data_IF_349559764327
#
_entry.id   IF_349559764327
#
_cell.length_a   1.000
_cell.length_b   1.000
_cell.length_c   1.000
_cell.angle_alpha   90.00
_cell.angle_beta   90.00
_cell.angle_gamma   90.00
#
_symmetry.space_group_name_H-M   'P 1'
#
loop_
_entity.id
_entity.type
_entity.pdbx_description
1 polymer ?
#
# COMPACT_ATOMS: atom_id res chain seq x y z
N UNK A 1 49.61 9.02 -100.95
CA UNK A 1 49.17 8.93 -99.73
C UNK A 1 49.70 7.36 -99.08
N UNK A 2 50.75 6.60 -99.12
CA UNK A 2 51.19 5.56 -98.78
C UNK A 2 50.72 5.07 -97.95
N UNK A 3 50.60 3.49 -97.71
CA UNK A 3 49.90 2.99 -96.51
C UNK A 3 50.28 2.88 -95.16
N UNK A 4 51.79 3.34 -95.57
CA UNK A 4 52.44 3.55 -93.74
C UNK A 4 51.57 4.75 -92.79
N UNK A 5 51.61 5.86 -93.76
CA UNK A 5 50.04 6.90 -93.10
C UNK A 5 49.01 6.68 -92.73
N UNK A 6 48.26 5.59 -93.31
CA UNK A 6 47.21 5.20 -93.07
C UNK A 6 46.94 4.33 -91.57
N UNK A 7 48.15 3.32 -91.25
CA UNK A 7 48.26 2.64 -90.36
C UNK A 7 48.64 3.72 -89.08
N UNK A 8 49.68 4.16 -89.77
CA UNK A 8 49.83 5.76 -88.20
C UNK A 8 48.68 6.74 -87.69
N UNK A 9 47.79 6.90 -89.05
CA UNK A 9 46.59 7.68 -88.37
C UNK A 9 45.48 6.86 -88.07
N UNK A 10 45.74 5.21 -88.06
CA UNK A 10 44.41 4.65 -87.57
C UNK A 10 45.42 4.35 -85.70
N UNK A 11 46.54 3.89 -85.70
CA UNK A 11 47.29 3.99 -84.38
C UNK A 11 47.07 5.00 -84.01
N UNK A 12 46.98 6.38 -83.93
CA UNK A 12 46.70 7.82 -83.36
C UNK A 12 45.42 7.68 -82.82
N UNK A 13 44.19 7.27 -83.70
CA UNK A 13 42.75 7.14 -83.77
C UNK A 13 42.21 6.19 -82.21
N UNK A 14 43.27 4.86 -82.76
CA UNK A 14 42.96 4.22 -81.32
C UNK A 14 43.59 4.09 -80.25
N UNK A 15 44.62 5.07 -79.92
CA UNK A 15 45.22 5.33 -78.63
C UNK A 15 44.26 6.68 -78.21
N UNK A 16 43.74 7.71 -79.09
CA UNK A 16 43.22 8.67 -78.32
C UNK A 16 41.75 8.04 -77.93
N UNK A 17 40.93 6.81 -78.58
CA UNK A 17 40.21 6.59 -78.46
C UNK A 17 39.79 5.48 -76.95
N UNK A 18 41.12 5.19 -77.08
CA UNK A 18 41.39 4.07 -75.46
C UNK A 18 42.07 5.08 -74.35
N UNK A 19 42.40 6.43 -74.47
CA UNK A 19 42.59 7.28 -73.86
C UNK A 19 41.53 8.08 -72.91
N UNK A 20 40.56 8.16 -74.37
CA UNK A 20 39.16 9.26 -74.31
C UNK A 20 38.42 7.76 -73.47
N UNK A 21 38.42 6.09 -73.47
CA UNK A 21 37.45 5.25 -72.83
C UNK A 21 38.22 5.08 -71.26
N UNK A 22 39.26 5.58 -71.25
CA UNK A 22 39.98 5.36 -69.48
C UNK A 22 39.22 6.42 -68.91
N UNK A 23 39.51 7.91 -69.86
CA UNK A 23 38.91 8.83 -68.32
C UNK A 23 37.69 8.95 -68.46
N UNK A 24 36.94 8.31 -69.40
CA UNK A 24 35.62 8.10 -69.02
C UNK A 24 35.34 7.14 -68.07
N UNK A 25 36.04 6.27 -67.62
CA UNK A 25 35.72 4.79 -66.98
C UNK A 25 36.67 5.42 -65.24
N UNK A 26 37.46 6.01 -65.52
CA UNK A 26 37.86 6.70 -64.08
C UNK A 26 37.09 7.45 -63.64
N UNK A 27 36.14 8.95 -64.48
CA UNK A 27 35.27 9.40 -64.33
C UNK A 27 34.12 9.25 -63.24
N UNK A 28 33.56 8.06 -64.51
CA UNK A 28 32.20 7.38 -63.61
C UNK A 28 32.74 6.72 -62.11
N UNK A 29 34.23 6.00 -62.29
CA UNK A 29 34.73 5.28 -61.25
C UNK A 29 34.64 6.22 -59.82
N UNK A 30 35.33 7.54 -60.43
CA UNK A 30 34.98 8.70 -58.89
C UNK A 30 33.82 9.10 -59.34
N UNK A 31 32.92 9.44 -59.66
CA UNK A 31 31.51 9.95 -59.37
C UNK A 31 30.77 8.11 -58.58
N UNK A 32 31.08 7.01 -58.64
CA UNK A 32 30.18 6.34 -58.07
C UNK A 32 30.86 5.97 -56.82
N UNK A 33 32.33 6.24 -56.43
CA UNK A 33 32.76 6.25 -55.21
C UNK A 33 32.07 6.97 -54.51
N UNK A 34 32.29 8.91 -54.97
CA UNK A 34 31.70 9.65 -54.05
C UNK A 34 30.28 9.66 -53.70
N UNK A 35 29.53 8.97 -54.71
CA UNK A 35 27.97 8.51 -54.19
C UNK A 35 28.05 7.73 -53.40
N UNK A 36 28.65 6.37 -52.89
CA UNK A 36 28.92 5.57 -52.04
C UNK A 36 29.10 6.14 -50.71
N UNK A 37 30.44 6.79 -50.78
CA UNK A 37 30.69 7.72 -49.70
C UNK A 37 30.06 8.68 -49.03
N UNK A 38 28.69 9.56 -50.10
CA UNK A 38 27.76 10.15 -49.50
C UNK A 38 26.91 9.57 -49.07
N UNK A 39 26.13 8.56 -49.88
CA UNK A 39 25.41 7.48 -48.99
C UNK A 39 25.72 7.22 -47.60
N UNK A 40 26.68 6.22 -47.73
CA UNK A 40 27.28 6.14 -46.17
C UNK A 40 27.20 7.24 -45.00
N UNK A 41 27.81 8.01 -45.25
CA UNK A 41 27.44 9.43 -44.59
C UNK A 41 26.41 9.41 -43.97
N UNK A 42 25.60 9.77 -44.98
CA UNK A 42 23.91 9.70 -44.53
C UNK A 42 23.19 8.81 -43.56
N UNK A 43 23.48 7.74 -43.66
CA UNK A 43 23.36 6.34 -43.25
C UNK A 43 23.91 6.55 -42.03
N UNK A 44 25.92 6.60 -41.94
CA UNK A 44 25.80 6.60 -40.62
C UNK A 44 24.83 8.28 -39.74
N UNK A 45 24.66 9.10 -40.18
CA UNK A 45 23.98 10.30 -39.52
C UNK A 45 22.81 10.05 -38.84
N UNK A 46 22.01 9.29 -39.93
CA UNK A 46 20.83 8.75 -39.82
C UNK A 46 20.57 7.77 -38.34
N UNK A 47 21.91 6.71 -38.34
CA UNK A 47 21.78 5.70 -37.14
C UNK A 47 22.65 6.47 -36.13
N UNK A 48 22.81 7.31 -36.20
CA UNK A 48 23.46 8.09 -34.88
C UNK A 48 22.60 8.65 -34.45
N UNK A 49 21.59 9.45 -35.18
CA UNK A 49 20.60 10.11 -34.74
C UNK A 49 19.62 9.27 -33.85
N UNK A 50 19.23 8.20 -34.57
CA UNK A 50 18.12 6.93 -34.18
C UNK A 50 18.93 6.68 -32.87
N UNK A 51 20.24 6.20 -32.67
CA UNK A 51 20.65 5.70 -31.41
C UNK A 51 20.57 6.22 -30.17
N UNK A 52 21.01 8.29 -30.15
CA UNK A 52 20.96 8.69 -29.20
C UNK A 52 19.54 9.22 -29.14
N UNK A 53 18.68 8.85 -30.10
CA UNK A 53 17.14 9.33 -29.69
C UNK A 53 16.75 8.19 -28.66
N UNK A 54 17.05 7.13 -29.33
CA UNK A 54 16.27 5.77 -28.45
C UNK A 54 17.19 5.91 -27.37
N UNK A 55 18.23 6.13 -27.08
CA UNK A 55 19.27 6.05 -25.54
C UNK A 55 18.46 7.12 -24.50
N UNK A 56 18.16 8.48 -25.40
CA UNK A 56 17.74 9.43 -24.66
C UNK A 56 16.07 9.05 -23.92
N UNK A 57 15.31 8.60 -25.11
CA UNK A 57 13.69 7.32 -24.40
C UNK A 57 13.92 6.57 -22.98
N UNK A 58 15.03 5.66 -23.72
CA UNK A 58 15.23 4.57 -22.20
C UNK A 58 15.59 5.39 -21.22
N UNK A 59 16.31 6.72 -21.11
CA UNK A 59 16.96 7.06 -20.39
C UNK A 59 15.74 7.78 -19.89
N UNK A 60 15.06 8.20 -20.44
CA UNK A 60 13.75 8.92 -19.73
C UNK A 60 12.64 8.10 -18.86
N UNK A 61 13.05 7.03 -19.45
CA UNK A 61 11.87 5.93 -19.14
C UNK A 61 12.61 5.12 -18.17
N UNK A 62 13.39 4.97 -17.44
CA UNK A 62 14.15 4.96 -16.70
C UNK A 62 14.47 5.72 -15.03
N UNK A 63 14.16 6.64 -16.19
CA UNK A 63 14.15 8.11 -14.56
C UNK A 63 12.58 7.99 -14.03
N UNK A 64 11.66 8.20 -14.91
CA UNK A 64 10.69 8.19 -14.82
C UNK A 64 10.00 6.79 -14.01
N UNK A 65 10.83 5.56 -13.97
CA UNK A 65 10.42 4.26 -13.11
C UNK A 65 10.75 4.84 -11.77
N UNK A 66 12.22 4.79 -11.92
CA UNK A 66 12.59 5.42 -10.42
C UNK A 66 12.33 5.90 -9.44
N UNK A 67 11.90 7.50 -10.15
CA UNK A 67 10.72 8.03 -9.26
C UNK A 67 9.88 7.99 -9.09
N UNK A 68 8.79 7.04 -9.60
CA UNK A 68 7.29 6.50 -9.35
C UNK A 68 7.84 5.64 -8.28
N UNK A 69 9.06 4.91 -8.47
CA UNK A 69 8.96 3.69 -7.37
C UNK A 69 9.44 4.07 -5.80
N UNK A 70 10.11 5.23 -6.10
CA UNK A 70 10.53 6.08 -4.75
C UNK A 70 9.77 6.76 -4.56
N UNK A 71 8.64 7.53 -4.90
CA UNK A 71 7.38 8.23 -4.59
C UNK A 71 6.14 7.13 -4.01
N UNK A 72 6.22 6.30 -4.78
CA UNK A 72 5.56 4.62 -3.85
C UNK A 72 6.17 4.04 -2.39
N UNK A 73 7.47 4.05 -2.36
CA UNK A 73 8.41 3.43 -1.61
C UNK A 73 8.27 4.93 -0.37
N UNK A 74 8.28 5.98 -0.53
CA UNK A 74 7.91 6.84 0.26
C UNK A 74 6.57 6.98 0.82
N UNK A 75 5.53 6.50 0.23
CA UNK A 75 4.14 6.61 0.85
C UNK A 75 3.96 5.45 1.70
N UNK A 76 4.31 4.37 0.93
CA UNK A 76 4.07 3.15 2.28
C UNK A 76 4.86 3.14 2.82
N UNK A 77 6.42 3.73 3.40
CA UNK A 77 6.95 4.21 4.44
C UNK A 77 6.25 5.14 5.45
N UNK A 78 5.49 6.31 5.09
CA UNK A 78 4.86 7.28 5.63
C UNK A 78 3.25 5.92 6.14
N UNK A 79 3.03 5.09 5.16
CA UNK A 79 1.67 4.59 6.10
C UNK A 79 1.64 3.64 7.05
N UNK A 80 3.25 2.64 6.60
CA UNK A 80 3.19 1.93 8.01
C UNK A 80 4.18 2.78 9.48
N UNK A 81 4.46 3.95 9.19
CA UNK A 81 4.64 4.39 10.44
C UNK A 81 3.50 5.12 11.21
N UNK A 82 2.66 5.47 10.25
CA UNK A 82 1.43 5.95 10.88
C UNK A 82 0.53 4.34 11.37
N UNK A 83 0.54 3.17 10.34
CA UNK A 83 -0.17 2.60 11.31
C UNK A 83 0.27 1.65 12.60
N UNK A 84 2.08 2.04 12.51
CA UNK A 84 2.26 1.28 13.94
C UNK A 84 2.16 2.28 15.10
N UNK A 85 1.86 3.25 14.82
CA UNK A 85 1.64 4.24 15.55
C UNK A 85 -0.24 4.19 16.23
N UNK A 86 -1.05 4.32 15.10
CA UNK A 86 -2.12 3.66 15.96
C UNK A 86 -2.24 2.40 16.61
N UNK A 87 -1.53 1.44 15.96
CA UNK A 87 -1.51 0.16 17.00
C UNK A 87 -1.23 0.06 18.14
N UNK A 88 0.25 0.68 18.04
CA UNK A 88 0.39 1.50 19.53
C UNK A 88 -0.30 2.00 20.61
N UNK A 89 -1.03 3.22 20.00
CA UNK A 89 -2.15 4.12 20.69
C UNK A 89 -2.85 2.68 21.06
N UNK A 90 -3.68 2.10 20.20
CA UNK A 90 -4.40 0.77 21.07
C UNK A 90 -3.93 -0.08 21.91
N UNK A 91 -2.84 -0.47 21.57
CA UNK A 91 -2.00 -1.39 22.82
C UNK A 91 -1.93 -1.01 24.07
N UNK A 92 -1.06 0.70 23.80
CA UNK A 92 -1.28 1.19 25.27
C UNK A 92 -2.52 1.10 25.91
N UNK A 93 -3.79 1.85 25.25
CA UNK A 93 -5.26 1.83 25.83
C UNK A 93 -5.21 0.57 26.14
N UNK A 94 -5.22 -0.89 25.41
CA UNK A 94 -5.41 -1.97 26.28
C UNK A 94 -4.97 -2.20 27.55
N UNK A 95 -3.88 -2.00 28.01
CA UNK A 95 -2.95 -2.59 29.19
C UNK A 95 -3.87 -0.96 29.90
N UNK A 96 -3.85 0.01 30.21
CA UNK A 96 -4.93 1.15 30.77
C UNK A 96 -6.09 1.05 31.45
N UNK A 97 -6.98 -0.02 30.36
CA UNK A 97 -8.08 -0.59 30.74
C UNK A 97 -8.63 -1.21 31.74
N UNK A 98 -7.49 -2.17 32.77
CA UNK A 98 -7.97 -1.98 34.15
C UNK A 98 -7.51 -1.14 35.25
N UNK A 99 -6.95 0.04 34.47
CA UNK A 99 -6.93 0.83 35.61
C UNK A 99 -8.57 1.83 35.49
N UNK A 100 -9.27 2.01 34.71
CA UNK A 100 -10.57 2.35 34.84
C UNK A 100 -11.43 1.97 35.75
N UNK A 101 -11.53 0.96 36.58
CA UNK A 101 -12.09 0.33 37.87
C UNK A 101 -11.86 0.92 39.00
N UNK A 102 -10.60 2.23 39.15
CA UNK A 102 -10.36 2.74 39.94
C UNK A 102 -10.85 4.22 39.59
N UNK A 103 -11.67 4.55 38.51
CA UNK A 103 -12.51 5.61 38.40
C UNK A 103 -14.14 5.56 39.36
N UNK A 104 -14.29 7.28 39.85
CA UNK A 104 -15.58 7.18 40.78
C UNK A 104 -17.00 6.67 40.30
N UNK A 105 -17.12 6.93 38.54
CA UNK A 105 -18.21 6.30 38.09
C UNK A 105 -18.12 4.73 37.25
N UNK A 106 -16.81 3.93 37.78
CA UNK A 106 -17.27 2.67 37.29
C UNK A 106 -18.54 1.74 37.64
N UNK A 107 -19.05 1.74 39.29
CA UNK A 107 -20.12 1.32 39.15
C UNK A 107 -21.41 1.49 38.47
N UNK A 108 -21.46 2.80 37.87
CA UNK A 108 -22.36 3.29 36.67
C UNK A 108 -22.09 2.42 34.94
N UNK A 109 -20.89 2.56 35.19
CA UNK A 109 -20.12 1.37 33.68
C UNK A 109 -20.76 0.13 34.08
N UNK A 110 -20.26 -0.40 35.36
CA UNK A 110 -20.82 -1.64 35.25
C UNK A 110 -22.01 -2.17 34.99
N UNK A 111 -22.51 -1.38 35.63
CA UNK A 111 -24.02 -1.27 35.28
C UNK A 111 -24.73 -1.77 33.76
N UNK A 112 -24.53 -0.37 33.19
CA UNK A 112 -24.31 -0.13 31.69
C UNK A 112 -23.81 -1.49 31.00
N UNK A 113 -22.99 -2.17 31.29
CA UNK A 113 -22.38 -3.41 30.99
C UNK A 113 -23.07 -4.57 31.32
N UNK A 114 -23.32 -4.77 32.12
CA UNK A 114 -24.21 -5.86 32.87
C UNK A 114 -25.65 -5.44 31.73
N UNK A 115 -26.37 -4.81 31.99
CA UNK A 115 -27.72 -4.16 30.91
C UNK A 115 -27.36 -4.79 30.15
N UNK A 116 -26.66 -4.19 29.13
CA UNK A 116 -26.55 -4.54 27.89
C UNK A 116 -26.44 -5.94 27.38
N UNK A 117 -25.44 -6.77 28.50
CA UNK A 117 -24.93 -7.96 27.97
C UNK A 117 -26.26 -8.52 28.17
N UNK A 118 -27.20 -8.38 29.14
CA UNK A 118 -28.33 -9.26 29.77
C UNK A 118 -29.51 -9.06 28.11
N UNK A 119 -29.78 -7.50 27.80
CA UNK A 119 -29.96 -7.18 26.52
C UNK A 119 -29.77 -8.01 25.25
N UNK A 120 -28.43 -8.20 25.12
CA UNK A 120 -28.27 -9.00 23.83
C UNK A 120 -28.44 -10.77 24.37
N UNK A 121 -28.65 -11.33 25.22
CA UNK A 121 -29.00 -12.51 25.30
C UNK A 121 -30.09 -12.54 24.93
N UNK A 122 -31.22 -12.08 25.26
CA UNK A 122 -32.64 -11.55 25.29
C UNK A 122 -33.14 -12.74 26.10
N UNK A 123 -33.04 -13.63 27.07
CA UNK A 123 -33.44 -14.57 28.50
C UNK A 123 -33.67 -13.99 29.44
N UNK A 124 -34.27 -15.16 30.02
CA UNK A 124 -34.88 -14.36 31.72
C UNK A 124 -34.39 -15.37 32.83
N UNK A 125 -33.39 -15.65 31.77
CA UNK A 125 -32.39 -16.27 33.05
C UNK A 125 -30.60 -16.00 32.96
N UNK A 126 -29.59 -15.20 33.56
CA UNK A 126 -28.97 -14.64 33.03
C UNK A 126 -27.71 -15.25 34.66
N UNK A 127 -26.34 -15.88 33.87
CA UNK A 127 -25.20 -16.06 34.72
C UNK A 127 -24.05 -14.80 34.46
N UNK A 128 -24.07 -14.06 35.76
CA UNK A 128 -23.04 -13.03 35.00
C UNK A 128 -21.46 -13.44 35.72
N UNK A 129 -20.59 -13.11 34.94
CA UNK A 129 -18.99 -13.87 35.48
C UNK A 129 -18.63 -12.12 35.23
N UNK A 130 -18.24 -11.78 36.16
CA UNK A 130 -16.95 -10.52 36.31
C UNK A 130 -15.47 -10.65 36.82
N UNK A 131 -14.79 -9.75 36.61
CA UNK A 131 -13.92 -9.66 37.41
C UNK A 131 -13.89 -9.78 38.59
N UNK A 132 -12.54 -9.92 39.71
CA UNK A 132 -12.66 -9.79 41.12
C UNK A 132 -13.27 -8.52 41.25
N UNK A 133 -12.64 -7.12 40.93
CA UNK A 133 -13.26 -6.53 41.54
C UNK A 133 -14.37 -5.69 41.27
N UNK A 134 -15.37 -6.33 40.00
CA UNK A 134 -16.07 -5.68 39.48
C UNK A 134 -17.23 -6.87 40.28
N UNK A 135 -16.84 -7.98 40.20
CA UNK A 135 -18.03 -9.28 41.02
C UNK A 135 -17.52 -8.80 42.58
N UNK A 136 -17.02 -8.48 43.24
CA UNK A 136 -16.91 -7.99 44.43
C UNK A 136 -18.12 -6.67 44.55
N UNK A 137 -18.09 -5.74 43.41
CA UNK A 137 -18.94 -4.83 43.33
C UNK A 137 -19.95 -4.52 42.76
N UNK A 138 -20.74 -5.99 41.74
CA UNK A 138 -22.00 -6.36 41.59
C UNK A 138 -22.57 -7.00 43.14
N UNK A 139 -21.64 -7.89 43.85
CA UNK A 139 -22.58 -8.19 45.13
C UNK A 139 -22.96 -7.12 46.02
N UNK A 140 -22.12 -6.37 46.34
CA UNK A 140 -22.41 -5.13 47.04
C UNK A 140 -23.65 -4.53 46.91
N UNK A 141 -23.68 -3.40 45.45
CA UNK A 141 -24.54 -2.67 45.42
C UNK A 141 -25.06 -2.99 43.92
N UNK A 142 -24.54 -3.43 42.80
CA UNK A 142 -25.01 -2.96 41.32
C UNK A 142 -26.16 -4.12 41.00
N UNK A 143 -25.87 -5.34 41.77
CA UNK A 143 -26.84 -6.07 41.44
C UNK A 143 -27.98 -5.64 41.66
N UNK A 144 -28.47 -5.21 43.08
CA UNK A 144 -29.80 -4.56 43.60
C UNK A 144 -30.53 -3.79 42.45
N UNK A 145 -29.62 -2.66 41.39
CA UNK A 145 -30.11 -1.84 40.73
C UNK A 145 -30.56 -2.52 39.43
N UNK A 146 -29.71 -3.46 39.11
CA UNK A 146 -29.40 -4.30 38.02
C UNK A 146 -30.95 -4.97 37.77
N UNK A 147 -31.77 -5.78 38.98
CA UNK A 147 -32.67 -6.55 39.17
C UNK A 147 -34.17 -5.90 39.08
N UNK A 148 -34.05 -4.49 39.36
CA UNK A 148 -34.97 -3.44 39.29
C UNK A 148 -35.54 -3.28 38.00
N UNK A 149 -34.40 -3.20 36.72
CA UNK A 149 -34.33 -2.45 35.59
C UNK A 149 -34.41 -4.31 34.83
N UNK A 150 -34.43 -5.55 35.16
CA UNK A 150 -34.17 -6.39 34.57
C UNK A 150 -35.66 -7.43 34.99
N UNK A 151 -36.76 -8.04 33.98
CA UNK A 151 -37.34 -8.80 34.71
C UNK A 151 -37.52 -10.23 34.31
N UNK A 152 -36.34 -10.28 35.25
CA UNK A 152 -35.61 -11.98 35.14
C UNK A 152 -34.71 -12.41 36.29
N UNK A 153 -34.09 -13.64 36.30
CA UNK A 153 -33.30 -13.83 37.59
C UNK A 153 -31.98 -13.66 36.98
N UNK A 154 -31.04 -12.99 37.64
CA UNK A 154 -29.55 -13.14 37.69
C UNK A 154 -28.97 -13.66 38.90
N UNK A 155 -28.12 -14.39 38.36
CA UNK A 155 -27.08 -15.46 39.23
C UNK A 155 -25.44 -14.78 38.79
N UNK A 156 -24.95 -14.91 40.34
CA UNK A 156 -23.26 -14.55 39.99
C UNK A 156 -22.88 -15.38 39.73
N UNK A 157 -21.77 -15.98 38.37
CA UNK A 157 -21.22 -16.85 38.55
C UNK A 157 -19.17 -16.73 39.17
N UNK A 158 -18.84 -17.37 38.52
CA UNK A 158 -17.63 -17.90 38.66
C UNK A 158 -17.08 -16.24 38.36
N UNK A 159 -15.40 -15.87 39.31
CA UNK A 159 -14.78 -14.86 38.95
C UNK A 159 -13.83 -15.08 37.06
N UNK A 160 -14.41 -14.46 36.36
CA UNK A 160 -13.50 -14.06 35.44
C UNK A 160 -11.82 -14.50 35.71
N UNK A 161 -11.25 -14.97 35.30
CA UNK A 161 -9.72 -15.07 35.04
C UNK A 161 -8.47 -14.11 34.49
N UNK A 162 -9.16 -13.71 33.56
CA UNK A 162 -8.91 -12.27 32.41
C UNK A 162 -9.85 -11.36 32.10
N UNK A 163 -9.70 -10.59 31.89
CA UNK A 163 -10.33 -9.17 31.10
C UNK A 163 -11.52 -8.57 32.81
N UNK A 164 -11.36 -7.02 32.14
CA UNK A 164 -12.17 -5.66 32.47
C UNK A 164 -13.23 -5.75 32.50
N UNK A 165 -14.48 -6.19 33.58
CA UNK A 165 -16.16 -5.76 33.46
C UNK A 165 -16.73 -7.29 33.11
N UNK A 166 -17.87 -7.65 32.58
CA UNK A 166 -18.89 -8.65 32.10
C UNK A 166 -18.80 -9.56 31.04
N UNK A 167 -19.22 -10.61 31.35
CA UNK A 167 -19.52 -11.74 30.53
C UNK A 167 -20.51 -12.45 31.19
N UNK A 168 -21.87 -12.12 30.43
CA UNK A 168 -23.17 -12.85 30.71
C UNK A 168 -23.18 -14.10 30.04
N UNK A 169 -23.87 -15.03 30.29
CA UNK A 169 -24.10 -16.50 30.03
C UNK A 169 -25.77 -16.52 30.32
N UNK A 170 -25.75 -17.89 29.17
CA UNK A 170 -27.17 -18.37 29.72
C UNK A 170 -27.22 -19.47 30.92
N UNK A 171 -28.32 -19.64 31.60
CA UNK A 171 -28.51 -20.80 32.35
C UNK A 171 -27.90 -22.34 31.85
N UNK A 172 -28.11 -22.50 30.54
CA UNK A 172 -27.75 -23.76 29.92
C UNK A 172 -26.01 -23.95 29.08
N UNK A 173 -25.90 -22.43 29.80
CA UNK A 173 -24.31 -22.28 28.96
C UNK A 173 -24.07 -22.85 27.55
N UNK A 174 -24.99 -22.21 26.98
CA UNK A 174 -24.86 -22.55 25.40
C UNK A 174 -24.86 -21.77 24.63
N UNK A 175 -25.04 -19.84 25.06
CA UNK A 175 -24.68 -18.12 24.89
C UNK A 175 -23.97 -17.86 25.59
N UNK A 176 -23.05 -17.13 25.50
CA UNK A 176 -22.21 -16.10 26.08
C UNK A 176 -22.57 -14.77 25.19
N UNK A 177 -22.38 -13.60 25.94
CA UNK A 177 -21.99 -12.48 25.51
C UNK A 177 -20.82 -11.30 26.41
N UNK A 178 -19.74 -11.85 26.04
CA UNK A 178 -18.40 -10.82 26.63
C UNK A 178 -18.42 -9.44 26.37
N UNK A 179 -18.77 -8.57 27.44
CA UNK A 179 -18.86 -7.38 27.42
C UNK A 179 -18.01 -6.96 27.98
N UNK A 180 -16.95 -7.55 28.47
CA UNK A 180 -15.81 -6.78 28.61
C UNK A 180 -15.04 -5.89 28.04
N UNK A 181 -14.66 -4.65 28.68
CA UNK A 181 -13.70 -3.60 27.96
C UNK A 181 -13.32 -3.81 26.98
N UNK A 182 -12.04 -4.70 26.95
CA UNK A 182 -10.78 -5.53 26.16
C UNK A 182 -11.84 -5.83 24.71
N UNK A 183 -12.79 -6.82 24.66
CA UNK A 183 -13.87 -6.99 23.79
C UNK A 183 -14.27 -5.95 23.16
N UNK A 184 -14.68 -5.20 23.84
CA UNK A 184 -15.49 -3.86 23.25
C UNK A 184 -14.75 -2.74 22.60
N UNK A 185 -13.47 -2.35 23.32
CA UNK A 185 -12.43 -1.91 22.15
C UNK A 185 -11.94 -2.36 20.89
N UNK A 186 -11.73 -3.63 21.49
CA UNK A 186 -11.29 -4.72 19.88
C UNK A 186 -12.83 -4.45 18.83
N UNK A 187 -13.75 -4.51 19.47
CA UNK A 187 -15.35 -3.90 18.09
C UNK A 187 -15.29 -2.59 17.75
N UNK A 188 -15.03 -1.77 18.65
CA UNK A 188 -14.87 -0.21 18.13
C UNK A 188 -13.67 -0.44 17.74
N UNK A 189 -12.36 -0.78 17.37
CA UNK A 189 -11.35 -0.51 16.88
C UNK A 189 -11.59 0.17 15.43
N UNK A 190 -11.92 -0.16 14.74
CA UNK A 190 -12.28 -0.41 13.30
C UNK A 190 -13.27 1.08 13.20
N UNK A 191 -14.28 1.54 14.07
CA UNK A 191 -14.80 3.09 14.04
C UNK A 191 -13.93 4.20 14.93
N UNK A 192 -12.97 3.77 15.81
CA UNK A 192 -12.19 4.30 16.40
C UNK A 192 -11.01 5.10 15.53
N UNK A 193 -10.30 3.77 14.81
CA UNK A 193 -9.13 3.97 13.93
C UNK A 193 -9.26 5.51 13.81
N UNK A 194 -10.15 6.10 12.34
CA UNK A 194 -10.19 7.55 11.94
C UNK A 194 -10.31 8.56 13.26
N UNK A 195 -10.87 8.51 13.93
CA UNK A 195 -10.91 9.66 15.13
C UNK A 195 -9.64 9.82 15.46
N UNK A 196 -9.48 8.82 15.93
CA UNK A 196 -7.95 8.60 16.74
C UNK A 196 -6.87 8.89 15.49
N UNK A 197 -6.86 8.50 14.63
CA UNK A 197 -5.59 9.09 14.23
C UNK A 197 -6.04 10.88 13.28
N UNK A 198 -7.10 11.57 13.15
CA UNK A 198 -7.30 12.61 13.07
C UNK A 198 -6.63 13.53 14.63
N UNK A 199 -7.37 12.95 15.56
CA UNK A 199 -6.12 13.53 16.95
C UNK A 199 -4.66 13.51 16.87
N UNK A 200 -4.63 11.78 16.57
CA UNK A 200 -2.97 12.25 16.86
C UNK A 200 -1.94 13.39 16.03
N UNK A 201 -2.32 13.27 14.57
CA UNK A 201 -2.23 13.90 13.40
C UNK A 201 -2.27 15.54 13.63
N UNK A 202 -3.41 16.04 14.80
CA UNK A 202 -4.01 17.44 15.41
C UNK A 202 -4.98 17.98 13.95
N UNK A 203 -5.53 17.25 13.30
CA UNK A 203 -6.68 17.44 12.40
C UNK A 203 -7.66 17.25 13.36
N UNK A 204 -8.41 18.92 13.12
CA UNK A 204 -9.94 18.87 13.13
C UNK A 204 -11.09 17.68 12.61
N UNK A 205 -11.66 17.18 13.74
CA UNK A 205 -12.79 16.42 13.50
C UNK A 205 -13.86 16.77 12.51
#
# INVERSE_FOLDING_TARGET
MTQDDNIQRLSREIIQQAEADAEKILTEAKAKAEQIRNHAQEVIAADKKRILEQAKNDADRIRGQALATAQLNARTLILESREKLLVSVFESSMEKIPAVQNYSDYPAIVESLALEAIQQLAVNKVILHADKVTHDLLKDSVLKKISTKFDGTIELGEPLKKGTGIVAETADGHLNYDNTLETRLRRLEGELRSPVYHLLMGETL
#
